data_IF_920922801111
#
_entry.id   IF_920922801111
#
_cell.length_a   1.000
_cell.length_b   1.000
_cell.length_c   1.000
_cell.angle_alpha   90.00
_cell.angle_beta   90.00
_cell.angle_gamma   90.00
#
_symmetry.space_group_name_H-M   'P 1'
#
loop_
_entity.id
_entity.type
_entity.pdbx_description
1 polymer ?
#
# COMPACT_ATOMS: atom_id res chain seq x y z
N UNK A 1 6.10 -0.47 5.29
CA UNK A 1 6.70 -0.13 4.06
C UNK A 1 6.52 0.86 3.64
N UNK A 2 7.13 1.84 3.04
CA UNK A 2 6.85 3.25 2.35
C UNK A 2 6.44 3.16 1.06
N UNK A 3 5.48 3.99 0.85
CA UNK A 3 5.13 3.76 -0.59
C UNK A 3 4.97 5.01 -1.31
N UNK A 4 6.26 5.70 -1.95
CA UNK A 4 5.88 7.37 -2.39
C UNK A 4 5.38 7.14 -3.64
N UNK A 5 3.95 8.27 -3.17
CA UNK A 5 3.43 8.65 -4.48
C UNK A 5 3.41 9.12 -4.70
N UNK A 6 4.29 9.86 -5.90
CA UNK A 6 4.93 11.09 -6.93
C UNK A 6 3.73 11.31 -8.16
N UNK A 7 2.98 12.46 -7.39
CA UNK A 7 2.08 12.52 -8.28
C UNK A 7 0.27 12.63 -8.46
N UNK A 8 -0.02 12.29 -6.80
CA UNK A 8 -1.28 12.30 -6.60
C UNK A 8 -1.51 14.17 -6.40
N UNK A 9 -2.81 14.07 -6.48
CA UNK A 9 -3.29 15.44 -5.96
C UNK A 9 -3.33 15.49 -4.72
N UNK A 10 -3.22 16.57 -3.86
CA UNK A 10 -3.91 15.87 -1.74
C UNK A 10 -5.32 15.49 -1.53
N UNK A 11 -6.28 15.96 -2.63
CA UNK A 11 -7.68 15.42 -2.38
C UNK A 11 -6.99 13.50 -2.48
N UNK A 12 -6.71 13.41 -3.57
CA UNK A 12 -6.51 11.67 -3.76
C UNK A 12 -6.14 11.25 -2.79
N UNK A 13 -4.66 11.48 -2.22
CA UNK A 13 -3.94 11.06 -1.17
C UNK A 13 -4.86 11.14 -0.65
N UNK A 14 -6.05 11.87 0.18
CA UNK A 14 -6.54 11.84 1.41
C UNK A 14 -7.56 10.66 1.37
N UNK A 15 -7.87 11.06 0.37
CA UNK A 15 -8.91 9.86 -0.44
C UNK A 15 -8.77 8.21 0.06
N UNK A 16 -7.12 7.82 -0.44
CA UNK A 16 -7.16 6.71 -0.48
C UNK A 16 -6.64 6.68 0.96
N UNK A 17 -5.99 7.26 1.82
CA UNK A 17 -5.67 7.51 3.59
C UNK A 17 -6.96 7.50 3.83
N UNK A 18 -8.05 7.67 3.87
CA UNK A 18 -9.47 7.11 4.38
C UNK A 18 -9.75 5.94 4.29
N UNK A 19 -9.90 5.37 2.99
CA UNK A 19 -10.19 4.42 2.43
C UNK A 19 -9.11 3.11 3.28
N UNK A 20 -8.54 3.37 3.39
CA UNK A 20 -7.15 2.09 4.08
C UNK A 20 -7.37 2.68 5.52
N UNK A 21 -7.21 3.41 6.18
CA UNK A 21 -7.39 3.56 7.50
C UNK A 21 -8.86 3.29 8.02
N UNK A 22 -9.76 2.27 7.70
CA UNK A 22 -10.71 1.67 8.14
C UNK A 22 -10.62 0.37 7.89
N UNK A 23 -9.64 -0.20 7.11
CA UNK A 23 -9.28 -1.71 6.70
C UNK A 23 -8.83 -2.22 8.29
N UNK A 24 -9.51 -3.35 8.80
CA UNK A 24 -9.19 -3.79 9.86
C UNK A 24 -9.15 -5.38 9.68
N UNK A 25 -8.93 -5.88 9.32
CA UNK A 25 -8.85 -7.54 8.81
C UNK A 25 -7.42 -7.91 8.69
N UNK A 26 -7.48 -9.27 9.74
CA UNK A 26 -6.07 -10.56 9.66
C UNK A 26 -5.30 -10.71 8.47
N UNK A 27 -6.07 -10.45 7.57
CA UNK A 27 -5.44 -10.60 5.83
C UNK A 27 -5.28 -9.50 5.21
N UNK A 28 -5.40 -8.72 5.53
CA UNK A 28 -5.35 -6.82 5.46
C UNK A 28 -3.94 -6.26 6.20
N UNK A 29 -2.89 -6.27 4.94
CA UNK A 29 -2.01 -4.95 5.75
C UNK A 29 -2.25 -4.04 6.14
N UNK A 30 -2.19 -3.61 7.65
CA UNK A 30 -2.47 -2.37 8.74
C UNK A 30 -2.19 -1.21 8.17
N UNK A 31 -2.89 -0.03 8.04
CA UNK A 31 -2.17 1.25 7.57
C UNK A 31 -1.89 1.87 9.10
N UNK A 32 -0.76 2.41 9.53
CA UNK A 32 -0.14 2.63 10.81
C UNK A 32 -0.17 4.31 10.60
N UNK A 33 -0.65 5.07 9.46
CA UNK A 33 -0.21 6.43 9.15
C UNK A 33 0.11 6.69 7.73
N UNK A 34 0.46 8.25 7.89
CA UNK A 34 1.19 8.60 6.82
C UNK A 34 2.53 9.82 7.05
N UNK A 35 2.61 9.81 6.01
CA UNK A 35 4.01 10.90 6.43
C UNK A 35 3.77 12.17 5.26
N UNK A 36 3.96 13.12 6.07
CA UNK A 36 4.13 14.36 5.24
C UNK A 36 5.09 15.41 5.10
N UNK A 37 6.17 15.10 3.99
CA UNK A 37 7.45 16.08 4.19
C UNK A 37 7.56 17.48 3.29
N UNK A 38 7.61 18.35 4.36
CA UNK A 38 8.24 19.83 3.19
C UNK A 38 9.51 19.94 3.11
N UNK A 39 9.95 20.21 2.21
CA UNK A 39 11.63 20.34 1.86
C UNK A 39 11.55 21.66 1.06
N UNK A 40 12.43 22.66 0.67
CA UNK A 40 12.80 23.57 0.43
C UNK A 40 14.14 23.45 -0.25
N UNK A 41 13.33 23.87 -1.83
CA UNK A 41 14.61 22.85 -3.09
C UNK A 41 15.14 23.75 -4.04
N UNK A 42 16.22 24.22 -4.40
CA UNK A 42 16.39 25.10 -5.37
C UNK A 42 16.08 24.91 -6.60
N UNK A 43 15.12 24.86 -7.39
CA UNK A 43 14.88 24.18 -9.25
C UNK A 43 15.46 25.53 -9.79
N UNK A 44 15.63 25.20 -11.02
CA UNK A 44 15.78 26.30 -12.30
C UNK A 44 14.42 26.83 -13.24
N UNK A 45 14.03 27.89 -12.84
CA UNK A 45 12.96 28.12 -13.72
C UNK A 45 13.30 29.17 -14.66
N UNK A 46 13.37 29.42 -15.48
CA UNK A 46 13.60 30.05 -16.70
C UNK A 46 14.87 30.80 -16.35
N UNK A 47 15.58 29.98 -16.45
CA UNK A 47 17.23 30.13 -16.33
C UNK A 47 17.59 31.11 -14.93
N UNK A 48 16.51 31.16 -13.59
CA UNK A 48 16.68 31.60 -12.52
C UNK A 48 16.45 30.50 -11.83
N UNK A 49 17.15 30.72 -10.47
CA UNK A 49 17.44 29.73 -9.81
C UNK A 49 15.93 30.18 -8.51
N UNK A 50 15.33 29.54 -8.15
CA UNK A 50 14.31 29.89 -7.30
C UNK A 50 14.22 28.86 -6.10
N UNK A 51 13.59 29.41 -4.60
CA UNK A 51 13.19 28.35 -4.30
C UNK A 51 11.89 27.72 -4.05
N UNK A 52 11.84 26.97 -4.49
CA UNK A 52 10.45 25.89 -4.21
C UNK A 52 9.79 25.59 -2.86
N UNK A 53 9.19 24.72 -2.66
CA UNK A 53 8.63 23.63 -1.37
C UNK A 53 8.23 22.50 -2.37
N UNK A 54 8.80 21.63 -1.81
CA UNK A 54 8.91 19.97 -2.69
C UNK A 54 8.68 19.02 -1.43
N UNK A 55 6.91 18.91 -2.07
CA UNK A 55 6.72 18.08 -0.80
C UNK A 55 6.62 16.17 -1.02
N UNK A 56 6.51 15.81 -0.20
CA UNK A 56 6.71 14.04 -0.21
C UNK A 56 5.57 13.59 0.78
N UNK A 57 4.96 12.62 0.03
CA UNK A 57 3.39 11.99 0.88
C UNK A 57 3.81 10.65 0.59
N UNK A 58 3.99 9.98 2.10
CA UNK A 58 3.96 8.48 1.55
C UNK A 58 3.20 7.73 2.74
N UNK A 59 2.21 7.01 2.21
CA UNK A 59 1.63 5.91 3.55
C UNK A 59 2.75 4.88 4.13
N UNK A 60 2.18 4.94 5.42
CA UNK A 60 2.60 3.82 6.32
C UNK A 60 2.03 2.87 6.88
N UNK A 61 2.63 1.82 6.24
CA UNK A 61 2.11 -0.18 6.69
C UNK A 61 2.87 -0.39 7.66
N UNK A 62 2.05 -1.24 8.62
CA UNK A 62 2.93 -2.28 9.35
C UNK A 62 4.02 -2.77 8.81
N UNK A 63 4.75 -3.63 9.42
CA UNK A 63 6.06 -4.10 8.70
C UNK A 63 5.52 -6.12 8.29
N UNK A 64 5.53 -6.47 7.08
CA UNK A 64 5.27 -7.63 7.16
C UNK A 64 6.81 -8.31 6.91
N UNK A 65 6.91 -9.43 8.14
CA UNK A 65 8.21 -10.12 8.35
C UNK A 65 8.44 -10.89 7.38
N UNK A 66 7.68 -11.41 6.28
CA UNK A 66 7.99 -12.60 5.58
C UNK A 66 7.85 -11.28 4.19
N UNK A 67 7.86 -10.50 4.36
CA UNK A 67 8.03 -9.88 3.24
C UNK A 67 6.99 -9.94 1.35
N UNK A 68 6.99 -9.78 0.27
CA UNK A 68 5.91 -9.49 -1.18
C UNK A 68 5.91 -11.38 -1.46
N UNK A 69 4.28 -12.07 -1.81
CA UNK A 69 4.67 -13.13 -1.97
C UNK A 69 4.78 -13.34 -3.28
N UNK A 70 5.36 -12.23 -4.43
CA UNK A 70 6.38 -12.47 -5.58
C UNK A 70 7.27 -13.25 -5.55
N UNK A 71 8.27 -12.95 -4.17
CA UNK A 71 9.46 -13.94 -3.53
C UNK A 71 9.02 -15.26 -3.45
N UNK A 72 7.69 -15.46 -3.23
CA UNK A 72 7.46 -17.44 -3.06
C UNK A 72 6.56 -17.52 -4.35
N UNK A 73 6.30 -16.66 -4.91
CA UNK A 73 5.71 -17.32 -6.27
C UNK A 73 6.03 -17.62 -7.66
N UNK A 74 7.57 -16.93 -7.97
CA UNK A 74 8.31 -16.90 -8.71
C UNK A 74 9.48 -18.32 -9.16
N UNK A 75 9.07 -18.87 -8.75
CA UNK A 75 10.08 -20.57 -8.69
C UNK A 75 9.48 -21.59 -8.67
N UNK A 76 9.57 -22.69 -9.89
CA UNK A 76 8.97 -24.02 -10.15
C UNK A 76 9.56 -24.50 -8.55
N UNK A 77 10.43 -24.37 -8.23
CA UNK A 77 10.75 -25.19 -6.68
C UNK A 77 10.54 -24.33 -5.02
N UNK A 78 9.76 -22.82 -5.19
CA UNK A 78 9.77 -22.40 -3.78
C UNK A 78 9.27 -23.11 -2.64
N UNK A 79 10.17 -23.77 -2.11
CA UNK A 79 9.63 -24.78 -0.84
C UNK A 79 8.66 -24.72 -0.28
N UNK A 80 7.69 -23.81 0.00
CA UNK A 80 6.66 -23.55 0.30
C UNK A 80 5.71 -24.76 0.12
N UNK A 81 5.76 -25.79 1.21
CA UNK A 81 4.75 -26.61 1.20
C UNK A 81 3.29 -26.30 1.17
N UNK A 82 2.38 -27.33 0.41
CA UNK A 82 1.29 -26.62 -0.17
C UNK A 82 -0.24 -26.69 1.06
N UNK A 83 0.58 -27.01 2.06
CA UNK A 83 -0.31 -26.52 3.35
C UNK A 83 -0.10 -24.88 3.39
N UNK A 84 1.00 -24.59 3.36
CA UNK A 84 1.24 -23.22 3.44
C UNK A 84 0.53 -22.10 2.23
N UNK A 85 0.68 -22.73 1.15
CA UNK A 85 -0.03 -22.03 -0.51
C UNK A 85 -1.13 -22.50 -0.10
N UNK A 86 -2.02 -22.81 0.33
CA UNK A 86 -3.26 -22.58 0.67
C UNK A 86 -3.79 -21.83 2.23
N UNK A 87 -2.92 -21.91 2.64
CA UNK A 87 -3.30 -21.02 4.23
C UNK A 87 -3.51 -19.67 3.56
N UNK A 88 -2.14 -19.39 3.04
CA UNK A 88 -2.08 -17.86 1.93
C UNK A 88 -3.12 -17.64 0.98
N UNK A 89 -3.93 -18.87 0.07
CA UNK A 89 -5.04 -18.43 -0.74
C UNK A 89 -5.92 -18.27 0.31
N UNK A 90 -6.13 -18.78 1.41
CA UNK A 90 -7.02 -19.01 2.22
C UNK A 90 -7.74 -17.45 2.96
N UNK A 91 -6.43 -16.95 2.98
CA UNK A 91 -6.05 -15.44 3.62
C UNK A 91 -6.78 -14.02 2.74
N UNK A 92 -5.88 -14.70 1.04
CA UNK A 92 -6.59 -13.48 0.18
C UNK A 92 -8.27 -13.84 0.46
N UNK A 93 -8.54 -14.85 -0.07
CA UNK A 93 -9.78 -14.69 -0.37
C UNK A 93 -10.89 -14.10 1.27
N UNK A 94 -10.64 -14.18 2.31
CA UNK A 94 -10.96 -13.75 3.23
C UNK A 94 -10.76 -12.15 3.17
N UNK A 95 -9.67 -11.80 3.27
CA UNK A 95 -9.35 -10.15 2.75
C UNK A 95 -10.27 -9.42 1.64
N UNK A 96 -10.45 -10.13 0.69
CA UNK A 96 -11.20 -9.80 -0.44
C UNK A 96 -12.71 -9.78 -0.33
N UNK A 97 -12.96 -11.00 0.60
CA UNK A 97 -14.55 -10.71 1.11
C UNK A 97 -14.46 -9.57 1.80
N UNK A 98 -13.67 -9.46 3.10
CA UNK A 98 -13.70 -8.55 3.45
C UNK A 98 -14.41 -6.64 2.95
N UNK A 99 -13.52 -6.68 1.94
CA UNK A 99 -13.43 -5.47 1.30
C UNK A 99 -14.87 -5.44 0.19
N UNK A 100 -15.25 -6.59 -0.15
CA UNK A 100 -16.55 -6.23 -1.12
C UNK A 100 -17.45 -6.83 -0.43
N UNK A 101 -18.01 -7.86 0.64
CA UNK A 101 -18.96 -7.71 1.32
C UNK A 101 -19.62 -7.04 3.16
N UNK A 102 -17.99 -7.02 3.61
CA UNK A 102 -18.24 -6.46 4.96
C UNK A 102 -18.10 -5.00 5.08
N UNK A 103 -17.36 -4.16 4.09
CA UNK A 103 -17.66 -2.99 3.86
C UNK A 103 -18.69 -2.30 3.62
N UNK A 104 -18.62 -0.72 3.78
CA UNK A 104 -19.66 0.04 3.49
C UNK A 104 -18.88 1.43 3.46
N UNK A 105 -18.68 1.85 2.17
CA UNK A 105 -19.36 1.58 0.68
C UNK A 105 -18.36 0.03 0.45
N UNK A 106 -18.26 -0.54 -0.07
CA UNK A 106 -17.66 -1.71 -0.81
C UNK A 106 -16.31 -0.78 -1.08
N UNK A 107 -15.25 -1.94 -1.24
CA UNK A 107 -13.71 -1.01 -1.55
C UNK A 107 -13.44 -1.85 -2.45
N UNK A 108 -13.25 -1.07 -3.82
CA UNK A 108 -12.78 -1.72 -4.96
C UNK A 108 -11.65 -1.90 -5.18
N UNK A 109 -10.76 -3.21 -5.06
CA UNK A 109 -9.25 -2.62 -5.09
C UNK A 109 -8.87 -2.63 -6.46
N UNK A 110 -8.45 -1.20 -6.70
CA UNK A 110 -7.87 -1.24 -7.85
C UNK A 110 -6.52 -1.46 -7.61
N UNK A 111 -5.55 -2.78 -7.90
CA UNK A 111 -4.48 -2.99 -7.82
C UNK A 111 -4.13 -3.63 -6.60
N UNK A 112 -4.72 -4.91 -6.53
CA UNK A 112 -4.50 -6.19 -5.85
C UNK A 112 -2.79 -6.42 -5.21
N UNK A 113 -1.77 -6.18 -5.85
CA UNK A 113 -0.61 -6.36 -5.98
C UNK A 113 -0.18 -5.54 -4.46
N UNK A 114 -0.60 -4.38 -3.81
CA UNK A 114 -0.03 -3.87 -3.00
C UNK A 114 -0.66 -3.65 -1.21
N UNK A 115 -1.93 -4.49 -1.58
CA UNK A 115 -2.73 -4.30 0.31
C UNK A 115 -3.02 -5.67 0.45
N UNK A 116 -2.65 -6.83 0.16
CA UNK A 116 -2.72 -8.08 0.36
C UNK A 116 -1.52 -9.00 0.85
N UNK A 117 -0.66 -8.54 1.10
CA UNK A 117 0.51 -10.10 1.18
C UNK A 117 0.58 -10.27 2.80
N UNK A 118 0.54 -11.06 3.57
CA UNK A 118 0.68 -11.70 4.51
C UNK A 118 1.87 -11.24 5.27
#
# INVERSE_FOLDING_TARGET
MLYDMPGLDEDQFRHEFNNLSRLQHPNIVRLVGYCHEIRKTCVEHHGRVIFADRIRLALCFEYMTFGSLDKYLSDEYSGLDWNVRYTIIKGICKGLKYLHEELRPPISHLDLNQLIYC
#
